data_IF_309926573104
#
_entry.id   IF_309926573104
#
_cell.length_a   1.000
_cell.length_b   1.000
_cell.length_c   1.000
_cell.angle_alpha   90.00
_cell.angle_beta   90.00
_cell.angle_gamma   90.00
#
_symmetry.space_group_name_H-M   'P 1'
#
loop_
_entity.id
_entity.type
_entity.pdbx_description
1 polymer ?
#
# COMPACT_ATOMS: atom_id res chain seq x y z
N UNK A 1 3.18 -28.26 13.36
CA UNK A 1 2.91 -27.47 11.97
C UNK A 1 1.46 -26.48 12.49
N UNK A 2 2.46 -25.24 12.00
CA UNK A 2 1.05 -24.04 12.45
C UNK A 2 1.11 -23.19 10.99
N UNK A 3 -0.13 -22.80 10.99
CA UNK A 3 -0.60 -22.10 9.78
C UNK A 3 -1.19 -20.62 9.90
N UNK A 4 -0.24 -19.62 9.83
CA UNK A 4 -0.72 -18.25 9.78
C UNK A 4 -1.23 -17.66 8.55
N UNK A 5 -2.99 -17.27 8.99
CA UNK A 5 -3.74 -16.73 7.99
C UNK A 5 -3.89 -14.99 7.56
N UNK A 6 -4.11 -14.43 6.92
CA UNK A 6 -4.03 -13.38 6.93
C UNK A 6 -5.22 -12.78 7.48
N UNK A 7 -5.35 -11.54 8.44
CA UNK A 7 -6.19 -11.01 9.54
C UNK A 7 -6.37 -9.52 9.62
N UNK A 8 -6.39 -8.94 10.23
CA UNK A 8 -6.23 -7.53 10.32
C UNK A 8 -5.01 -6.96 9.94
N UNK A 9 -4.68 -5.42 9.71
CA UNK A 9 -3.17 -4.88 9.51
C UNK A 9 -2.24 -5.31 10.66
N UNK A 10 -2.89 -5.18 11.38
CA UNK A 10 -1.55 -5.49 12.67
C UNK A 10 -1.30 -6.65 12.53
N UNK A 11 -1.92 -8.00 12.63
CA UNK A 11 -1.00 -9.30 12.54
C UNK A 11 -0.38 -9.44 11.42
N UNK A 12 -0.86 -8.63 9.58
CA UNK A 12 -0.83 -9.17 8.82
C UNK A 12 0.97 -8.06 8.80
N UNK A 13 0.87 -7.04 9.65
CA UNK A 13 2.21 -6.27 9.32
C UNK A 13 3.29 -7.06 10.36
N UNK A 14 2.40 -7.73 11.88
CA UNK A 14 3.65 -8.35 12.26
C UNK A 14 4.20 -9.74 11.80
N UNK A 15 3.68 -11.18 11.29
CA UNK A 15 3.21 -11.81 10.14
C UNK A 15 4.82 -11.94 9.06
N UNK A 16 4.70 -10.45 8.40
CA UNK A 16 5.41 -10.06 7.47
C UNK A 16 6.45 -9.34 8.16
N UNK A 17 6.81 -8.42 9.50
CA UNK A 17 7.91 -8.44 10.39
C UNK A 17 9.08 -10.19 10.67
N UNK A 18 8.25 -10.80 10.65
CA UNK A 18 8.47 -12.51 11.25
C UNK A 18 9.11 -12.80 10.20
N UNK A 19 8.46 -12.81 8.99
CA UNK A 19 9.11 -13.23 8.14
C UNK A 19 10.45 -12.11 7.34
N UNK A 20 10.15 -10.90 7.43
CA UNK A 20 11.85 -10.10 7.52
C UNK A 20 12.92 -10.39 7.72
N UNK A 21 12.28 -10.76 9.56
CA UNK A 21 13.11 -11.35 10.51
C UNK A 21 13.66 -12.68 9.67
N UNK A 22 12.95 -13.26 9.86
CA UNK A 22 13.86 -15.01 9.29
C UNK A 22 14.74 -14.66 7.55
N UNK A 23 14.33 -13.71 6.75
CA UNK A 23 15.19 -13.73 5.51
C UNK A 23 16.49 -13.25 5.85
N UNK A 24 16.26 -11.91 7.20
CA UNK A 24 17.81 -10.94 7.73
C UNK A 24 18.12 -11.96 8.08
N UNK A 25 18.05 -13.07 9.50
CA UNK A 25 18.66 -13.40 10.37
C UNK A 25 18.64 -15.45 10.20
N UNK A 26 18.33 -15.93 9.14
CA UNK A 26 18.46 -17.24 8.94
C UNK A 26 19.63 -17.27 8.16
N UNK A 27 20.17 -18.55 7.70
CA UNK A 27 20.91 -19.17 6.84
C UNK A 27 19.81 -19.26 5.33
N UNK A 28 20.06 -18.78 4.13
CA UNK A 28 19.42 -18.95 3.07
C UNK A 28 17.82 -18.47 3.44
N UNK A 29 17.79 -17.35 4.15
CA UNK A 29 16.63 -17.10 4.65
C UNK A 29 15.68 -15.84 3.44
N UNK A 30 15.64 -16.13 2.32
CA UNK A 30 15.28 -15.32 1.55
C UNK A 30 14.20 -16.78 0.71
N UNK A 31 15.37 -17.89 0.86
CA UNK A 31 14.20 -19.46 0.51
C UNK A 31 13.66 -19.79 1.48
N UNK A 32 13.86 -19.24 2.78
CA UNK A 32 12.67 -20.20 3.63
C UNK A 32 11.70 -19.61 3.73
N UNK A 33 12.28 -18.14 3.19
CA UNK A 33 10.62 -17.73 3.20
C UNK A 33 10.10 -17.83 1.79
N UNK A 34 10.46 -17.94 0.72
CA UNK A 34 9.67 -18.48 -0.13
C UNK A 34 8.73 -20.10 -0.09
N UNK A 35 9.33 -20.73 0.99
CA UNK A 35 9.20 -21.48 1.65
C UNK A 35 8.18 -21.73 2.17
N UNK A 36 7.75 -20.96 3.24
CA UNK A 36 6.72 -20.47 4.23
C UNK A 36 5.52 -20.05 3.66
N UNK A 37 5.56 -19.09 2.53
CA UNK A 37 4.50 -18.58 1.83
C UNK A 37 3.73 -19.55 1.12
N UNK A 38 2.92 -20.35 1.50
CA UNK A 38 1.88 -21.61 0.26
C UNK A 38 0.77 -20.69 -0.24
N UNK A 39 0.80 -20.55 -1.40
CA UNK A 39 0.03 -20.15 -2.26
C UNK A 39 -0.23 -18.75 -2.29
N UNK A 40 -1.47 -17.98 -2.06
CA UNK A 40 -2.15 -16.50 -1.74
C UNK A 40 -2.35 -16.29 -0.41
N UNK A 41 -2.57 -17.34 0.55
CA UNK A 41 -3.90 -17.11 1.65
C UNK A 41 -2.74 -17.07 3.01
N UNK A 42 -2.05 -18.06 3.36
CA UNK A 42 -1.30 -18.26 4.43
C UNK A 42 0.61 -18.50 4.28
N UNK A 43 0.59 -18.55 5.59
CA UNK A 43 1.89 -19.01 6.32
C UNK A 43 1.80 -20.54 6.52
N UNK A 44 2.95 -21.17 6.38
CA UNK A 44 2.97 -22.27 6.81
C UNK A 44 4.44 -23.13 7.15
N UNK A 45 4.18 -23.15 8.81
CA UNK A 45 5.15 -23.02 9.38
C UNK A 45 5.52 -24.72 10.38
N UNK A 46 6.65 -25.62 8.97
CA UNK A 46 6.36 -26.73 9.41
C UNK A 46 6.98 -27.11 10.93
N UNK A 47 6.66 -28.58 11.12
CA UNK A 47 7.48 -28.67 12.27
C UNK A 47 8.90 -28.57 13.01
N UNK A 48 9.95 -28.73 12.06
CA UNK A 48 10.78 -28.71 12.07
C UNK A 48 11.73 -27.24 12.08
N UNK A 49 10.50 -26.48 11.39
CA UNK A 49 10.92 -24.53 12.18
C UNK A 49 10.58 -24.53 13.43
N UNK A 50 9.41 -24.84 13.30
CA UNK A 50 8.63 -24.20 14.77
C UNK A 50 9.30 -25.14 16.06
N UNK A 51 9.81 -26.39 15.71
CA UNK A 51 10.96 -26.77 16.75
C UNK A 51 12.21 -26.15 16.89
N UNK A 52 12.92 -25.61 15.95
CA UNK A 52 13.75 -24.82 15.75
C UNK A 52 13.68 -23.21 16.54
N UNK A 53 12.51 -22.38 16.39
CA UNK A 53 12.58 -21.09 16.85
C UNK A 53 12.11 -21.31 17.83
N UNK A 54 11.24 -22.39 19.20
CA UNK A 54 11.09 -22.53 20.10
C UNK A 54 12.35 -23.07 20.76
N UNK A 55 13.86 -23.39 20.18
CA UNK A 55 14.62 -24.58 20.54
C UNK A 55 15.91 -22.99 21.42
N UNK A 56 16.57 -23.50 22.29
CA UNK A 56 17.79 -22.75 22.78
C UNK A 56 18.58 -23.10 21.60
N UNK A 57 20.06 -22.53 21.73
CA UNK A 57 21.03 -22.81 20.66
C UNK A 57 22.00 -23.71 20.47
N UNK A 58 21.69 -25.10 21.58
CA UNK A 58 22.26 -26.44 21.28
C UNK A 58 21.79 -26.96 20.48
N UNK A 59 20.16 -26.94 20.29
CA UNK A 59 20.06 -28.16 19.54
C UNK A 59 19.76 -27.56 18.07
N UNK A 60 20.62 -28.72 17.51
CA UNK A 60 20.67 -28.93 15.53
C UNK A 60 19.43 -28.45 14.73
N UNK A 61 19.56 -28.27 13.92
CA UNK A 61 18.53 -28.35 12.73
C UNK A 61 18.89 -28.17 11.41
N UNK A 62 18.55 -28.32 10.62
CA UNK A 62 18.69 -27.65 9.07
C UNK A 62 18.50 -26.65 8.85
N UNK A 63 18.06 -25.85 9.90
CA UNK A 63 18.08 -24.52 9.56
C UNK A 63 18.88 -23.83 10.52
N UNK A 64 19.58 -22.88 10.12
CA UNK A 64 20.86 -21.79 11.02
C UNK A 64 20.68 -20.46 11.04
N UNK A 65 20.95 -19.70 11.93
CA UNK A 65 21.08 -18.32 12.19
C UNK A 65 22.20 -17.84 11.68
N UNK A 66 22.17 -16.29 11.42
CA UNK A 66 23.53 -15.37 10.53
C UNK A 66 23.12 -14.39 12.09
N UNK A 67 24.05 -14.16 13.00
CA UNK A 67 25.79 -14.47 12.63
C UNK A 67 25.24 -15.46 13.75
N UNK A 68 25.94 -16.66 13.58
CA UNK A 68 26.24 -17.95 14.99
C UNK A 68 26.48 -17.63 16.29
N UNK A 69 25.75 -16.69 16.85
CA UNK A 69 26.52 -15.87 18.20
C UNK A 69 25.06 -16.64 19.32
N UNK A 70 25.13 -17.09 19.78
CA UNK A 70 24.04 -17.39 21.28
C UNK A 70 24.76 -15.98 22.25
N UNK A 71 24.04 -15.27 22.43
CA UNK A 71 23.57 -14.21 23.67
C UNK A 71 24.00 -15.14 25.14
N UNK A 72 24.80 -14.60 26.00
CA UNK A 72 24.16 -15.12 27.57
C UNK A 72 23.22 -14.35 28.25
N UNK A 73 21.96 -14.76 28.03
CA UNK A 73 20.94 -13.89 28.40
C UNK A 73 20.88 -14.02 29.98
N UNK A 74 21.03 -15.04 30.20
CA UNK A 74 20.79 -15.28 31.83
C UNK A 74 22.30 -16.18 32.26
N UNK A 75 22.37 -16.47 33.38
CA UNK A 75 23.59 -17.09 34.15
C UNK A 75 23.66 -18.93 33.55
N UNK A 76 22.18 -19.31 33.30
CA UNK A 76 21.82 -20.46 33.77
C UNK A 76 20.30 -21.01 32.42
N UNK A 77 19.96 -19.82 31.57
CA UNK A 77 19.17 -20.01 30.86
C UNK A 77 19.31 -19.36 29.38
N UNK A 78 19.37 -20.19 28.50
CA UNK A 78 19.10 -19.76 27.29
C UNK A 78 18.14 -18.76 26.61
N UNK A 79 17.69 -17.99 25.94
CA UNK A 79 16.47 -17.07 25.18
C UNK A 79 16.58 -17.78 24.05
N UNK A 80 14.87 -18.47 23.87
CA UNK A 80 14.78 -19.43 22.59
C UNK A 80 15.37 -18.30 21.46
N UNK A 81 15.59 -19.12 20.26
CA UNK A 81 15.67 -18.31 19.08
C UNK A 81 14.73 -17.45 18.55
N UNK A 82 13.25 -17.54 18.48
CA UNK A 82 12.70 -16.44 18.33
C UNK A 82 12.46 -15.56 18.97
N UNK A 83 13.22 -15.49 20.17
CA UNK A 83 13.43 -13.98 21.20
C UNK A 83 14.53 -13.24 20.99
N UNK A 84 15.38 -14.14 20.55
CA UNK A 84 17.15 -13.67 20.04
C UNK A 84 16.27 -13.02 18.54
N UNK A 85 15.77 -13.79 17.94
CA UNK A 85 15.10 -13.40 16.36
C UNK A 85 14.46 -12.02 17.04
N UNK A 86 13.69 -11.46 17.27
CA UNK A 86 13.21 -10.72 18.00
C UNK A 86 14.02 -9.28 18.05
N UNK A 87 14.68 -9.75 19.40
CA UNK A 87 15.79 -8.87 19.82
C UNK A 87 16.94 -8.19 18.96
N UNK A 88 17.46 -9.12 18.10
CA UNK A 88 18.63 -8.83 17.46
C UNK A 88 18.21 -8.15 16.08
N UNK A 89 16.73 -7.83 15.61
CA UNK A 89 15.91 -7.31 14.34
C UNK A 89 16.01 -5.98 14.78
N UNK A 90 15.64 -5.84 15.94
CA UNK A 90 15.85 -4.15 15.98
C UNK A 90 16.87 -3.56 15.05
N UNK A 91 18.02 -3.81 15.11
CA UNK A 91 19.43 -2.80 14.71
C UNK A 91 20.34 -3.70 14.03
N UNK A 92 19.99 -4.56 12.82
CA UNK A 92 20.99 -5.84 12.65
C UNK A 92 22.25 -5.11 12.14
N UNK A 93 22.11 -4.13 11.29
CA UNK A 93 23.77 -3.76 11.12
C UNK A 93 24.48 -3.11 12.31
N UNK A 94 23.96 -2.57 13.24
CA UNK A 94 24.78 -2.07 14.15
C UNK A 94 25.35 -3.14 15.20
N UNK A 95 24.58 -4.61 15.05
CA UNK A 95 24.73 -5.75 15.95
C UNK A 95 25.97 -6.58 15.09
N UNK A 96 25.70 -6.66 13.54
CA UNK A 96 26.41 -7.10 12.83
C UNK A 96 28.18 -6.38 12.85
N UNK A 97 28.02 -5.10 12.67
CA UNK A 97 28.96 -4.29 13.28
C UNK A 97 30.26 -4.28 14.94
N UNK A 98 28.76 -5.09 15.65
CA UNK A 98 29.40 -4.99 17.19
C UNK A 98 30.02 -6.57 17.02
N UNK A 99 29.23 -7.20 16.45
CA UNK A 99 29.68 -8.74 16.12
C UNK A 99 31.18 -8.94 15.30
N UNK A 100 31.73 -8.41 14.36
CA UNK A 100 32.58 -8.47 13.73
C UNK A 100 33.91 -7.53 14.65
N UNK A 101 33.24 -6.62 15.97
CA UNK A 101 34.55 -6.44 16.97
C UNK A 101 34.44 -7.80 18.28
N UNK A 102 33.63 -8.39 17.65
CA UNK A 102 33.46 -9.56 18.96
C UNK A 102 32.66 -8.91 20.27
N UNK A 103 32.20 -7.74 20.15
CA UNK A 103 31.42 -7.13 21.33
C UNK A 103 29.93 -7.70 21.08
N UNK A 104 29.57 -8.80 21.00
CA UNK A 104 28.38 -9.57 20.32
C UNK A 104 26.88 -9.27 21.80
N UNK A 105 27.72 -9.25 23.24
CA UNK A 105 26.94 -9.03 24.31
C UNK A 105 26.64 -7.50 24.12
N UNK A 106 27.61 -6.52 24.03
CA UNK A 106 27.16 -5.44 23.79
C UNK A 106 26.43 -4.84 22.63
N UNK A 107 26.34 -5.49 21.69
CA UNK A 107 25.16 -5.08 20.85
C UNK A 107 23.63 -5.73 20.87
N UNK A 108 23.83 -7.10 21.74
CA UNK A 108 22.45 -7.71 22.10
C UNK A 108 22.01 -6.65 23.13
N UNK A 109 22.55 -6.19 24.30
CA UNK A 109 22.42 -5.87 25.68
C UNK A 109 21.87 -4.03 24.71
N UNK A 110 22.32 -3.38 23.99
CA UNK A 110 22.48 -2.29 23.31
C UNK A 110 20.55 -2.51 23.30
N UNK A 111 20.62 -3.61 21.66
CA UNK A 111 19.08 -3.53 21.07
C UNK A 111 17.75 -3.89 22.23
N UNK A 112 18.45 -4.91 23.41
CA UNK A 112 17.12 -4.93 24.57
C UNK A 112 17.21 -3.27 25.37
N UNK A 113 17.69 -2.68 25.44
CA UNK A 113 17.82 -1.74 26.14
C UNK A 113 16.97 -0.89 25.21
N UNK A 114 17.21 -0.56 23.85
CA UNK A 114 16.63 0.27 23.01
C UNK A 114 15.14 -0.06 23.25
N UNK A 115 14.62 -1.61 23.03
CA UNK A 115 13.15 -1.84 22.79
C UNK A 115 12.60 -1.64 24.24
N UNK A 116 13.58 -1.56 25.37
CA UNK A 116 13.03 -1.92 26.44
C UNK A 116 12.95 -0.54 27.20
N UNK A 117 13.60 0.41 26.89
CA UNK A 117 13.77 1.70 27.90
C UNK A 117 12.85 2.50 27.68
N UNK A 118 12.66 3.87 28.34
CA UNK A 118 11.58 4.42 28.44
C UNK A 118 10.95 5.22 27.47
N UNK A 119 12.40 5.31 26.29
CA UNK A 119 11.87 5.79 24.58
C UNK A 119 11.64 4.99 23.65
N UNK A 120 11.87 3.53 24.61
CA UNK A 120 11.70 2.33 23.58
C UNK A 120 10.58 2.02 23.33
N UNK A 121 9.75 1.00 21.76
CA UNK A 121 8.46 1.01 21.83
C UNK A 121 7.72 -0.25 22.55
N UNK A 122 8.25 -0.87 23.40
CA UNK A 122 8.02 -1.68 24.26
C UNK A 122 8.29 -1.51 25.57
N UNK A 123 8.30 -0.11 26.23
CA UNK A 123 8.68 0.03 27.81
C UNK A 123 7.43 -0.28 28.76
N UNK A 124 6.14 -0.52 28.20
CA UNK A 124 5.62 -1.62 29.01
C UNK A 124 5.10 -2.81 28.74
N UNK A 125 6.00 -3.03 28.21
CA UNK A 125 5.99 -4.72 28.18
C UNK A 125 6.76 -4.97 29.46
N UNK A 126 7.81 -4.40 29.58
CA UNK A 126 8.49 -4.80 30.90
C UNK A 126 8.07 -3.50 32.13
N UNK A 127 7.22 -4.19 32.82
CA UNK A 127 6.57 -3.37 34.02
C UNK A 127 7.84 -3.55 35.07
N UNK A 128 8.07 -1.92 35.45
CA UNK A 128 9.49 -2.11 36.75
C UNK A 128 9.28 -2.69 38.07
N UNK A 129 8.37 -3.24 38.16
CA UNK A 129 8.06 -3.97 39.36
C UNK A 129 8.41 -5.14 39.31
N UNK A 130 8.78 -6.01 38.20
CA UNK A 130 9.27 -7.04 37.92
C UNK A 130 10.47 -6.97 38.51
N UNK A 131 11.13 -8.09 39.51
CA UNK A 131 12.35 -8.33 39.79
C UNK A 131 13.63 -8.80 38.66
N UNK A 132 13.14 -9.54 38.34
CA UNK A 132 14.13 -10.28 36.79
C UNK A 132 13.30 -10.08 35.71
N UNK A 133 13.82 -8.63 35.01
CA UNK A 133 13.34 -8.22 33.50
C UNK A 133 13.89 -9.44 32.16
N UNK A 134 14.73 -10.04 32.49
CA UNK A 134 15.85 -11.47 31.91
C UNK A 134 14.45 -12.27 31.93
N UNK A 135 14.01 -13.10 33.37
CA UNK A 135 13.43 -14.22 33.28
C UNK A 135 12.27 -14.05 32.75
N UNK A 136 11.41 -13.19 32.32
CA UNK A 136 10.58 -12.57 32.36
C UNK A 136 10.32 -12.54 30.64
N UNK A 137 11.28 -12.48 29.64
CA UNK A 137 11.52 -12.58 28.41
C UNK A 137 11.58 -13.89 27.74
N UNK A 138 12.70 -14.42 29.07
CA UNK A 138 12.59 -16.05 28.68
C UNK A 138 11.33 -16.72 28.37
N UNK A 139 10.90 -16.23 29.20
CA UNK A 139 9.45 -17.02 29.60
C UNK A 139 8.69 -16.68 28.55
N UNK A 140 8.31 -15.66 27.94
CA UNK A 140 7.18 -14.86 27.41
C UNK A 140 7.46 -15.91 25.74
N UNK A 141 8.80 -16.00 25.24
CA UNK A 141 9.43 -16.60 24.32
C UNK A 141 9.56 -18.20 24.52
N UNK A 142 8.98 -19.06 25.68
CA UNK A 142 8.74 -20.32 25.75
C UNK A 142 8.06 -20.62 24.61
N UNK A 143 8.18 -22.19 24.25
CA UNK A 143 7.07 -22.70 23.69
C UNK A 143 5.73 -23.00 23.86
N UNK A 144 4.58 -22.20 23.62
CA UNK A 144 3.15 -22.05 24.08
C UNK A 144 2.86 -23.37 24.14
N UNK A 145 1.64 -23.61 25.29
CA UNK A 145 1.26 -25.17 25.61
C UNK A 145 -0.20 -25.44 24.87
N UNK A 146 -0.63 -26.10 23.71
CA UNK A 146 -1.93 -26.28 22.92
C UNK A 146 -2.87 -27.11 23.90
N UNK A 147 -3.65 -27.00 24.29
CA UNK A 147 -4.58 -27.58 25.12
C UNK A 147 -6.14 -27.78 24.30
N UNK A 148 -6.92 -28.92 24.66
CA UNK A 148 -8.24 -28.93 24.06
C UNK A 148 -9.43 -28.43 24.40
N UNK A 149 -9.50 -28.41 25.64
CA UNK A 149 -10.31 -27.13 26.60
C UNK A 149 -9.75 -25.36 26.93
N UNK A 150 -9.94 -24.47 25.73
CA UNK A 150 -9.15 -22.93 26.50
C UNK A 150 -10.26 -22.09 25.39
N UNK A 151 -10.16 -21.11 26.24
CA UNK A 151 -10.37 -19.65 25.30
C UNK A 151 -10.17 -19.79 23.74
N UNK A 152 -10.60 -18.52 23.11
CA UNK A 152 -10.24 -18.61 21.71
C UNK A 152 -9.52 -17.70 21.37
N UNK A 153 -8.56 -17.58 20.95
CA UNK A 153 -7.36 -16.74 20.23
C UNK A 153 -7.89 -15.87 19.41
N UNK A 154 -8.36 -14.43 19.59
CA UNK A 154 -9.08 -13.42 18.36
C UNK A 154 -8.20 -13.00 16.96
N UNK A 155 -6.98 -13.87 16.92
CA UNK A 155 -5.95 -13.70 15.64
C UNK A 155 -6.23 -14.83 15.20
N UNK A 156 -5.48 -16.42 15.50
CA UNK A 156 -5.26 -17.23 15.38
C UNK A 156 -6.87 -18.13 15.21
N UNK A 157 -8.07 -18.19 15.96
CA UNK A 157 -8.79 -19.02 16.75
C UNK A 157 -8.25 -20.17 17.42
N UNK A 158 -7.13 -20.45 17.26
CA UNK A 158 -7.14 -21.84 18.39
C UNK A 158 -7.07 -21.20 19.99
N UNK A 159 -7.75 -22.56 20.33
CA UNK A 159 -7.90 -22.42 21.90
C UNK A 159 -6.57 -22.59 22.70
N UNK A 160 -6.61 -21.89 23.75
CA UNK A 160 -5.77 -21.60 24.53
C UNK A 160 -6.20 -21.49 26.51
N UNK A 161 -4.97 -21.89 27.47
CA UNK A 161 -5.75 -22.24 28.94
C UNK A 161 -4.75 -20.99 29.27
N UNK A 162 -5.16 -19.86 30.79
CA UNK A 162 -4.64 -18.84 30.62
C UNK A 162 -3.66 -20.14 31.75
N UNK A 163 -2.47 -19.35 31.91
CA UNK A 163 -1.75 -20.41 32.90
C UNK A 163 -1.92 -19.80 34.33
N UNK A 164 -2.91 -20.67 35.30
CA UNK A 164 -3.34 -20.08 36.34
C UNK A 164 -2.36 -19.75 37.17
N UNK A 165 -1.37 -19.11 36.84
CA UNK A 165 -0.31 -18.58 38.10
C UNK A 165 -0.17 -17.02 37.90
N UNK A 166 -0.54 -16.14 38.81
CA UNK A 166 0.02 -14.85 39.18
C UNK A 166 -0.67 -13.73 38.13
N UNK A 167 -0.76 -12.55 38.75
CA UNK A 167 -1.16 -11.15 38.11
C UNK A 167 -0.37 -11.28 36.81
N UNK A 168 0.65 -11.29 36.86
CA UNK A 168 1.34 -11.48 35.51
C UNK A 168 1.07 -12.11 34.35
N UNK A 169 -0.03 -13.06 33.81
CA UNK A 169 -0.56 -13.47 33.08
C UNK A 169 -2.11 -12.70 32.43
N UNK A 170 -2.25 -11.74 32.87
CA UNK A 170 -3.32 -11.19 31.90
C UNK A 170 -2.85 -10.11 31.48
N UNK A 171 -1.61 -9.75 31.19
CA UNK A 171 -0.67 -9.02 30.06
C UNK A 171 -0.50 -10.08 29.15
N UNK A 172 -0.08 -11.26 29.02
CA UNK A 172 -0.14 -11.95 28.10
C UNK A 172 -0.50 -12.67 27.41
N UNK A 173 -2.12 -12.47 27.87
CA UNK A 173 -3.41 -13.40 27.33
C UNK A 173 -4.04 -12.21 26.78
N UNK A 174 -3.94 -10.86 26.29
CA UNK A 174 -4.81 -9.82 26.28
C UNK A 174 -4.14 -8.59 25.73
N UNK A 175 -4.94 -8.01 24.75
CA UNK A 175 -4.13 -7.13 23.42
C UNK A 175 -4.08 -5.78 24.31
N UNK A 176 -2.88 -5.39 24.94
CA UNK A 176 -2.62 -4.32 25.74
C UNK A 176 -1.48 -3.50 25.37
N UNK A 177 -1.90 -2.42 25.96
CA UNK A 177 -0.58 -1.42 26.33
C UNK A 177 0.70 -1.69 25.83
N UNK A 178 1.40 -2.99 26.94
CA UNK A 178 2.31 -3.72 27.05
C UNK A 178 3.21 -4.10 25.68
N UNK A 179 2.13 -4.86 24.60
CA UNK A 179 2.23 -5.31 23.67
C UNK A 179 2.24 -3.84 22.49
N UNK A 180 1.10 -3.20 23.06
CA UNK A 180 0.19 -2.08 21.68
C UNK A 180 0.71 -0.49 22.61
N UNK A 181 1.32 0.14 22.97
CA UNK A 181 1.66 1.57 23.30
C UNK A 181 -0.04 2.53 22.31
N UNK A 182 0.48 1.91 21.52
CA UNK A 182 -0.26 2.96 20.46
C UNK A 182 -1.95 2.66 20.49
N UNK A 183 -2.19 1.57 20.74
CA UNK A 183 -3.70 1.19 20.29
C UNK A 183 -4.34 0.19 21.20
N UNK A 184 -3.42 -0.42 21.99
CA UNK A 184 -3.62 -1.90 23.33
C UNK A 184 -4.69 -0.72 24.33
N UNK A 185 -5.38 -1.71 24.76
CA UNK A 185 -6.04 -1.27 26.16
C UNK A 185 -5.54 -0.98 27.45
N UNK A 186 -5.89 -0.04 28.39
CA UNK A 186 -4.94 -0.36 29.14
C UNK A 186 -5.76 -1.32 30.55
N UNK A 187 -5.43 -2.44 31.19
CA UNK A 187 -5.29 -3.08 32.23
C UNK A 187 -6.53 -2.65 33.07
N UNK A 188 -7.64 -3.02 33.05
CA UNK A 188 -8.62 -2.32 33.96
C UNK A 188 -9.14 -0.93 34.35
N UNK A 189 -8.44 -0.41 32.88
CA UNK A 189 -9.24 0.59 32.79
C UNK A 189 -9.83 1.29 31.56
N UNK A 190 -10.65 2.38 31.26
CA UNK A 190 -11.19 2.45 30.10
C UNK A 190 -10.74 1.86 28.59
N UNK A 191 -12.04 0.83 28.22
CA UNK A 191 -11.89 0.31 27.14
C UNK A 191 -11.58 1.16 25.82
N UNK A 192 -10.33 1.01 25.33
CA UNK A 192 -9.81 0.88 23.61
C UNK A 192 -10.99 1.40 23.24
N UNK A 193 -11.02 2.97 22.39
CA UNK A 193 -12.04 2.79 21.08
C UNK A 193 -12.33 2.03 20.34
N UNK A 194 -10.80 1.39 19.35
CA UNK A 194 -11.23 0.71 18.55
C UNK A 194 -11.91 -0.62 18.68
N UNK A 195 -12.10 -1.27 19.61
CA UNK A 195 -13.04 -2.16 19.81
C UNK A 195 -14.00 -2.44 20.57
N UNK A 196 -15.41 -1.50 19.93
CA UNK A 196 -16.64 -1.75 20.18
C UNK A 196 -16.64 -1.82 22.12
N UNK A 197 -16.38 -1.56 23.04
CA UNK A 197 -16.16 -1.38 24.22
C UNK A 197 -15.88 -3.08 24.51
N UNK A 198 -15.56 -3.88 23.74
CA UNK A 198 -14.96 -4.79 24.13
C UNK A 198 -13.00 -5.16 24.54
N UNK A 199 -13.19 -5.20 25.85
CA UNK A 199 -11.87 -4.69 26.29
C UNK A 199 -10.75 -5.59 26.16
N UNK A 200 -11.12 -7.01 25.78
CA UNK A 200 -10.36 -8.09 25.81
C UNK A 200 -10.14 -8.83 24.64
N UNK A 201 -9.73 -8.64 23.30
CA UNK A 201 -9.41 -9.68 22.49
C UNK A 201 -8.02 -10.17 22.94
N UNK A 202 -8.46 -11.84 22.85
CA UNK A 202 -7.70 -12.82 23.53
C UNK A 202 -6.55 -13.24 22.74
N UNK A 203 -5.73 -12.93 23.05
CA UNK A 203 -4.25 -13.51 22.08
C UNK A 203 -4.00 -14.55 23.02
N UNK A 204 -3.62 -15.28 22.08
CA UNK A 204 -3.21 -16.96 22.74
C UNK A 204 -1.00 -16.43 22.64
N UNK A 205 -0.56 -16.69 23.29
CA UNK A 205 1.38 -17.27 23.38
C UNK A 205 1.86 -16.82 22.10
N UNK A 206 1.39 -17.57 21.47
CA UNK A 206 2.26 -17.89 20.03
C UNK A 206 1.43 -16.63 19.38
N UNK A 207 0.60 -15.92 19.25
CA UNK A 207 0.10 -14.90 18.36
C UNK A 207 0.96 -13.81 19.18
N UNK A 208 0.96 -13.38 20.62
CA UNK A 208 1.66 -12.60 21.26
C UNK A 208 3.32 -12.34 21.14
N UNK A 209 3.67 -13.50 20.52
CA UNK A 209 5.13 -13.79 20.38
C UNK A 209 4.98 -12.84 18.66
N UNK A 210 4.23 -13.59 17.90
CA UNK A 210 4.15 -12.73 16.39
C UNK A 210 4.14 -11.27 16.42
N UNK A 211 2.82 -10.80 17.23
CA UNK A 211 2.72 -9.45 17.10
C UNK A 211 3.59 -8.44 17.63
N UNK A 212 5.07 -8.60 18.45
CA UNK A 212 5.97 -8.01 18.79
C UNK A 212 6.97 -7.73 17.44
N UNK A 213 6.89 -8.84 16.24
CA UNK A 213 7.76 -8.37 14.80
C UNK A 213 7.22 -7.12 14.36
N UNK A 214 5.98 -6.42 14.80
CA UNK A 214 5.12 -5.44 14.30
C UNK A 214 6.27 -4.59 13.64
N UNK A 215 7.37 -4.44 14.30
CA UNK A 215 8.45 -2.98 14.24
C UNK A 215 8.79 -2.94 13.09
N UNK A 216 9.17 -4.28 12.51
CA UNK A 216 9.93 -5.21 11.61
C UNK A 216 9.11 -5.51 10.25
N UNK A 217 7.42 -5.40 10.04
CA UNK A 217 6.59 -5.05 9.63
C UNK A 217 6.62 -4.03 8.53
N UNK A 218 6.68 -3.22 9.27
CA UNK A 218 6.09 -1.65 8.09
C UNK A 218 7.02 -0.45 9.48
N UNK A 219 7.53 0.58 8.64
CA UNK A 219 8.18 2.00 9.23
C UNK A 219 6.83 2.99 9.22
N UNK A 220 6.84 3.30 7.66
CA UNK A 220 5.59 4.46 7.84
C UNK A 220 4.54 4.00 6.88
N UNK A 221 4.52 3.08 5.70
CA UNK A 221 3.72 2.53 5.42
C UNK A 221 3.59 1.27 5.17
N UNK A 222 2.61 0.27 5.59
CA UNK A 222 2.19 -1.05 5.18
C UNK A 222 1.27 -1.27 3.88
N UNK A 223 1.43 -2.22 3.24
CA UNK A 223 0.40 -2.65 2.45
C UNK A 223 -0.42 -3.99 3.19
N UNK A 224 -1.37 -3.91 3.75
CA UNK A 224 -2.40 -4.78 4.12
C UNK A 224 -2.87 -5.74 2.89
N UNK A 225 -3.22 -6.95 2.43
CA UNK A 225 -4.29 -7.45 1.44
C UNK A 225 -4.48 -9.08 2.42
N UNK A 226 -5.00 -9.36 1.48
CA UNK A 226 -5.50 -11.16 1.98
C UNK A 226 -4.59 -12.01 1.41
N UNK A 227 -3.77 -11.72 0.74
CA UNK A 227 -2.52 -12.42 0.57
C UNK A 227 -1.32 -12.26 1.18
N UNK A 228 -0.83 -13.00 1.75
CA UNK A 228 0.44 -13.33 2.35
C UNK A 228 2.07 -13.27 1.15
N UNK A 229 1.68 -13.33 0.18
CA UNK A 229 2.67 -13.20 -1.04
C UNK A 229 2.34 -12.03 -1.46
N UNK A 230 1.62 -11.57 -1.95
CA UNK A 230 1.79 -9.92 -2.41
C UNK A 230 1.80 -9.36 -0.92
N UNK A 231 1.34 -9.02 0.00
CA UNK A 231 1.86 -8.38 1.34
C UNK A 231 3.42 -8.39 1.18
N UNK A 232 3.98 -9.41 0.96
CA UNK A 232 5.73 -9.65 1.48
C UNK A 232 6.27 -9.12 -0.27
N UNK A 233 5.55 -9.63 -1.13
CA UNK A 233 5.97 -8.52 -2.15
C UNK A 233 6.05 -6.99 -2.14
N UNK A 234 4.94 -6.68 -2.33
CA UNK A 234 4.83 -4.94 -1.72
C UNK A 234 5.28 -4.26 -1.00
N UNK A 235 5.54 -4.79 0.45
CA UNK A 235 5.99 -4.18 1.48
C UNK A 235 7.52 -4.30 0.92
N UNK A 236 8.06 -5.32 0.32
CA UNK A 236 9.53 -5.29 0.43
C UNK A 236 9.86 -4.04 -1.12
N UNK A 237 8.87 -3.80 -1.51
CA UNK A 237 8.89 -2.93 -3.01
C UNK A 237 9.02 -1.61 -2.07
N UNK A 238 7.94 -1.47 -1.38
CA UNK A 238 8.14 -0.32 -0.29
C UNK A 238 8.96 0.27 0.63
N UNK A 239 9.77 -1.03 0.97
CA UNK A 239 10.88 -0.56 2.02
C UNK A 239 11.93 -0.02 1.31
N UNK A 240 12.17 -0.16 0.26
CA UNK A 240 13.75 0.50 -0.89
C UNK A 240 13.19 2.03 -1.00
N UNK A 241 12.37 2.65 -0.66
CA UNK A 241 11.85 4.20 -0.89
C UNK A 241 12.08 5.04 0.24
N UNK A 242 12.88 5.73 0.35
CA UNK A 242 13.42 6.61 1.43
C UNK A 242 12.13 7.88 1.65
N UNK A 243 11.63 8.03 0.45
CA UNK A 243 10.32 8.82 0.96
C UNK A 243 9.73 8.06 -0.30
N UNK A 244 8.14 7.50 0.11
CA UNK A 244 7.26 6.92 -0.91
C UNK A 244 6.48 8.30 -1.42
N UNK A 245 7.26 8.43 -2.52
CA UNK A 245 6.03 9.34 -3.61
C UNK A 245 5.38 7.59 -4.36
N UNK A 246 4.32 8.07 -3.90
CA UNK A 246 3.29 6.70 -3.88
C UNK A 246 2.91 6.55 -5.34
N UNK A 247 2.89 7.26 -6.14
CA UNK A 247 3.75 7.39 -7.87
C UNK A 247 4.73 6.47 -7.85
N UNK A 248 6.05 6.22 -7.24
CA UNK A 248 7.22 5.28 -7.49
C UNK A 248 7.12 4.06 -6.99
N UNK A 249 6.09 4.09 -5.66
CA UNK A 249 5.73 3.21 -5.41
C UNK A 249 4.62 2.41 -6.53
N UNK A 250 3.81 2.89 -6.67
CA UNK A 250 2.59 2.40 -7.73
C UNK A 250 3.18 1.60 -8.83
N UNK A 251 3.98 2.31 -9.33
CA UNK A 251 5.10 2.20 -10.37
C UNK A 251 5.66 1.37 -10.31
N UNK A 252 6.78 0.68 -9.50
CA UNK A 252 7.59 -0.37 -9.28
C UNK A 252 6.82 -1.51 -8.67
N UNK A 253 5.78 -1.06 -7.84
CA UNK A 253 5.02 -2.41 -7.96
C UNK A 253 4.12 -2.64 -9.14
N UNK A 254 3.59 -2.26 -9.57
CA UNK A 254 3.25 -2.20 -11.71
C UNK A 254 4.38 -3.33 -12.04
N UNK A 255 5.50 -3.07 -11.85
CA UNK A 255 6.64 -4.36 -13.09
C UNK A 255 6.73 -5.39 -12.41
N UNK A 256 6.17 -5.66 -11.07
CA UNK A 256 5.92 -6.89 -10.48
C UNK A 256 5.17 -7.99 -11.42
N UNK A 257 5.30 -8.74 -12.25
CA UNK A 257 5.04 -9.68 -12.68
C UNK A 257 3.26 -10.42 -12.00
N UNK A 258 3.32 -10.42 -11.06
CA UNK A 258 2.79 -11.03 -9.88
C UNK A 258 1.47 -9.72 -9.81
N UNK A 259 1.66 -8.85 -10.02
CA UNK A 259 0.35 -7.90 -9.61
C UNK A 259 -0.38 -7.50 -10.67
N UNK A 260 0.54 -7.31 -12.10
CA UNK A 260 0.01 -7.36 -13.64
C UNK A 260 -0.98 -8.22 -13.66
N UNK A 261 -0.81 -9.68 -13.07
CA UNK A 261 -1.85 -11.03 -13.54
C UNK A 261 -3.01 -11.07 -13.09
N UNK A 262 -3.25 -10.56 -11.57
CA UNK A 262 -4.49 -10.37 -10.52
C UNK A 262 -4.97 -9.23 -10.16
N UNK A 263 -5.67 -8.39 -10.91
CA UNK A 263 -6.18 -7.64 -9.99
C UNK A 263 -7.51 -7.93 -9.27
N UNK A 264 -7.82 -9.03 -9.53
CA UNK A 264 -8.36 -9.61 -8.19
C UNK A 264 -7.50 -9.80 -6.60
N UNK A 265 -6.39 -9.47 -6.69
CA UNK A 265 -5.48 -9.66 -5.73
C UNK A 265 -5.34 -8.11 -5.27
N UNK A 266 -5.48 -7.40 -5.70
CA UNK A 266 -5.33 -6.09 -5.91
C UNK A 266 -6.20 -4.95 -5.05
N UNK A 267 -8.01 -6.20 -5.45
CA UNK A 267 -8.94 -5.82 -5.09
C UNK A 267 -8.94 -6.43 -3.32
N UNK A 268 -9.23 -5.59 -2.69
CA UNK A 268 -9.44 -5.57 -1.00
C UNK A 268 -7.98 -5.28 -0.23
N UNK A 269 -7.07 -4.38 -1.08
CA UNK A 269 -5.72 -4.40 -0.85
C UNK A 269 -5.95 -2.74 -0.07
N UNK A 270 -5.56 -2.66 0.92
CA UNK A 270 -5.25 -1.59 2.15
C UNK A 270 -3.83 -0.63 1.89
N UNK A 271 -3.63 0.53 1.67
CA UNK A 271 -2.74 1.06 1.96
C UNK A 271 -2.38 1.92 3.37
N UNK A 272 -1.72 1.46 4.32
CA UNK A 272 -2.10 1.86 5.75
C UNK A 272 -0.38 2.75 5.84
N UNK A 273 -1.04 4.15 5.93
CA UNK A 273 -0.23 5.05 6.39
C UNK A 273 0.17 5.55 7.61
N UNK A 274 1.26 5.34 8.36
CA UNK A 274 1.12 5.85 9.96
C UNK A 274 2.29 7.12 10.17
N UNK A 275 1.69 8.00 10.86
CA UNK A 275 1.98 9.36 10.74
C UNK A 275 1.99 9.83 12.38
N UNK A 276 3.25 9.53 13.42
CA UNK A 276 3.09 9.68 14.45
C UNK A 276 1.61 8.57 14.85
N UNK A 277 0.81 9.19 15.96
CA UNK A 277 -0.51 8.98 16.44
C UNK A 277 -1.66 8.73 15.05
N UNK A 278 -1.05 9.10 14.14
CA UNK A 278 -2.38 9.66 13.11
C UNK A 278 -2.17 8.00 12.12
N UNK A 279 -3.14 7.68 12.28
CA UNK A 279 -3.05 6.10 10.86
C UNK A 279 -4.36 6.61 9.86
N UNK A 280 -4.50 6.71 8.59
CA UNK A 280 -4.99 6.48 7.44
C UNK A 280 -4.68 5.70 6.29
N UNK A 281 -5.99 5.25 6.00
CA UNK A 281 -6.12 4.29 5.22
C UNK A 281 -6.59 4.17 4.06
N UNK A 282 -6.08 3.75 3.05
CA UNK A 282 -6.39 4.17 1.82
C UNK A 282 -6.78 2.54 1.21
N UNK A 283 -8.07 2.70 0.96
CA UNK A 283 -8.58 0.75 0.16
C UNK A 283 -8.39 1.18 -1.73
N UNK A 284 -7.99 0.18 -2.03
CA UNK A 284 -7.47 0.06 -3.72
C UNK A 284 -9.02 -0.42 -4.50
N UNK A 285 -9.82 -0.27 -4.65
CA UNK A 285 -11.20 -0.38 -5.37
C UNK A 285 -10.92 -1.62 -6.42
N UNK A 286 -11.79 -2.44 -6.57
CA UNK A 286 -11.94 -3.28 -7.81
C UNK A 286 -11.59 -2.30 -9.13
N UNK A 287 -12.29 -0.65 -8.85
CA UNK A 287 -12.01 -0.56 -10.44
C UNK A 287 -11.08 0.68 -10.15
N UNK A 288 -10.23 1.02 -8.61
CA UNK A 288 -8.71 1.04 -9.35
C UNK A 288 -7.82 0.03 -9.36
N UNK A 289 -7.80 -1.14 -9.08
CA UNK A 289 -6.91 -1.92 -9.30
C UNK A 289 -7.31 -2.57 -10.79
N UNK A 290 -8.33 -2.31 -11.66
CA UNK A 290 -8.36 -2.67 -12.76
C UNK A 290 -7.49 -1.47 -13.70
N UNK A 291 -7.07 -0.34 -13.04
CA UNK A 291 -6.99 0.97 -13.91
C UNK A 291 -5.49 0.47 -13.89
N UNK A 292 -5.16 0.41 -12.56
CA UNK A 292 -3.66 -0.20 -12.52
C UNK A 292 -2.79 -1.63 -13.44
N UNK A 293 -3.60 -2.01 -13.42
CA UNK A 293 -3.39 -3.19 -14.41
C UNK A 293 -3.32 -2.58 -15.81
N UNK A 294 -3.97 -1.67 -16.43
CA UNK A 294 -4.42 -1.35 -18.21
C UNK A 294 -2.96 -0.67 -18.09
N UNK A 295 -2.41 -1.41 -19.30
CA UNK A 295 -1.71 -1.19 -20.06
C UNK A 295 -1.07 0.13 -20.38
N UNK A 296 -2.28 0.68 -20.87
CA UNK A 296 -2.88 1.81 -21.38
C UNK A 296 -2.61 3.26 -20.73
N UNK A 297 -3.14 2.72 -19.28
CA UNK A 297 -3.56 3.76 -18.44
C UNK A 297 -1.85 3.92 -17.70
N UNK A 298 -1.32 3.02 -17.57
CA UNK A 298 0.23 3.01 -17.14
C UNK A 298 1.35 4.01 -18.12
N UNK A 299 1.05 3.80 -19.33
CA UNK A 299 1.95 4.27 -20.33
C UNK A 299 1.72 5.90 -20.58
N UNK A 300 0.45 5.97 -19.95
CA UNK A 300 0.08 7.57 -19.77
C UNK A 300 0.30 8.25 -18.57
N UNK A 301 0.08 7.34 -17.59
CA UNK A 301 0.97 7.70 -16.40
C UNK A 301 2.77 8.18 -16.09
N UNK A 302 3.63 7.00 -16.53
CA UNK A 302 4.72 6.97 -16.95
C UNK A 302 5.32 8.68 -17.67
N UNK A 303 4.55 9.00 -19.49
CA UNK A 303 4.74 10.41 -19.60
C UNK A 303 4.19 11.23 -19.02
N UNK A 304 3.17 11.01 -17.66
CA UNK A 304 3.19 12.13 -17.08
C UNK A 304 4.38 13.02 -16.10
N UNK A 305 5.13 14.18 -16.42
CA UNK A 305 6.52 14.21 -15.51
C UNK A 305 6.10 14.39 -14.25
N UNK A 306 6.90 14.54 -13.40
CA UNK A 306 7.26 14.88 -11.88
C UNK A 306 6.64 15.86 -11.28
N UNK A 307 5.86 16.98 -11.99
CA UNK A 307 5.17 17.81 -11.36
C UNK A 307 3.27 17.63 -11.63
N UNK A 308 2.88 16.97 -11.56
CA UNK A 308 1.67 16.05 -11.53
C UNK A 308 0.78 14.99 -10.33
N UNK A 309 1.21 15.13 -8.98
CA UNK A 309 1.63 14.61 -8.26
C UNK A 309 0.01 13.60 -8.30
N UNK A 310 -0.63 15.05 -8.46
CA UNK A 310 -2.67 15.02 -7.91
C UNK A 310 -3.08 13.75 -8.73
N UNK A 311 -3.15 13.55 -9.87
CA UNK A 311 -3.79 12.60 -10.79
C UNK A 311 -4.01 11.43 -10.38
N UNK A 312 -2.40 10.67 -9.52
CA UNK A 312 -2.67 9.55 -9.13
C UNK A 312 -3.55 9.60 -7.92
N UNK A 313 -3.67 10.55 -6.63
CA UNK A 313 -4.49 10.82 -5.72
C UNK A 313 -6.10 10.25 -6.51
N UNK A 314 -6.41 11.30 -7.31
CA UNK A 314 -7.40 11.21 -7.73
C UNK A 314 -8.12 9.14 -8.53
N UNK A 315 -7.39 8.96 -8.82
CA UNK A 315 -7.53 7.75 -9.18
C UNK A 315 -7.28 6.88 -7.97
N UNK A 316 -6.67 6.74 -6.98
CA UNK A 316 -6.36 6.29 -5.65
C UNK A 316 -7.86 6.38 -4.88
N UNK A 317 -8.37 8.06 -5.08
CA UNK A 317 -9.48 8.43 -4.40
C UNK A 317 -10.86 7.81 -5.19
N UNK A 318 -10.72 7.71 -6.40
CA UNK A 318 -11.47 7.45 -7.57
C UNK A 318 -12.29 8.07 -7.34
N UNK A 319 -11.91 9.89 -7.55
CA UNK A 319 -12.54 11.21 -7.94
C UNK A 319 -12.25 11.98 -9.09
N UNK A 320 -12.39 10.88 -10.25
CA UNK A 320 -12.07 11.27 -11.56
C UNK A 320 -12.57 12.45 -11.80
N UNK A 321 -13.51 13.31 -11.29
CA UNK A 321 -14.16 14.53 -11.92
C UNK A 321 -13.04 15.80 -11.17
N UNK A 322 -11.61 15.59 -10.73
CA UNK A 322 -10.66 16.11 -10.50
C UNK A 322 -9.66 16.20 -11.64
N UNK A 323 -10.01 15.19 -12.24
CA UNK A 323 -9.11 14.61 -13.59
C UNK A 323 -10.09 16.05 -14.20
N UNK A 324 -10.86 15.93 -14.80
CA UNK A 324 -11.66 16.93 -16.01
C UNK A 324 -11.26 18.20 -15.23
N UNK A 325 -11.52 18.48 -13.97
CA UNK A 325 -10.96 19.76 -13.25
C UNK A 325 -9.53 20.54 -13.70
N UNK A 326 -8.90 19.38 -13.25
CA UNK A 326 -7.06 19.55 -13.93
C UNK A 326 -7.23 19.97 -15.40
N UNK A 327 -7.77 19.20 -16.58
CA UNK A 327 -7.61 19.62 -17.57
C UNK A 327 -8.10 20.61 -17.96
N UNK A 328 -9.12 21.08 -17.28
CA UNK A 328 -9.98 22.47 -17.47
C UNK A 328 -8.90 23.78 -17.19
N UNK A 329 -8.42 23.64 -16.03
CA UNK A 329 -7.35 24.33 -15.63
C UNK A 329 -6.25 24.71 -16.84
N UNK A 330 -5.54 23.40 -16.95
CA UNK A 330 -4.04 23.11 -18.11
C UNK A 330 -4.68 23.99 -19.29
N UNK A 331 -5.63 23.90 -19.59
CA UNK A 331 -6.48 24.49 -20.88
C UNK A 331 -6.92 25.82 -20.41
N UNK A 332 -6.86 26.31 -19.97
CA UNK A 332 -6.68 27.81 -19.48
C UNK A 332 -5.44 28.39 -19.14
N UNK A 333 -4.81 27.79 -18.73
CA UNK A 333 -3.23 28.48 -18.43
C UNK A 333 -2.37 28.06 -20.02
N UNK A 334 -3.28 27.67 -20.81
CA UNK A 334 -2.38 27.60 -22.26
C UNK A 334 -1.22 25.98 -22.43
N UNK A 335 -1.58 25.63 -21.63
CA UNK A 335 -0.93 23.57 -21.60
C UNK A 335 -1.83 23.05 -21.81
N UNK A 336 -1.16 22.07 -23.19
CA UNK A 336 -2.31 20.95 -23.72
C UNK A 336 -1.86 19.38 -22.66
N UNK A 337 -3.28 19.61 -22.30
CA UNK A 337 -3.66 17.90 -21.07
C UNK A 337 -3.29 16.84 -21.77
N UNK A 338 -2.78 16.45 -22.83
CA UNK A 338 -2.87 15.26 -23.56
C UNK A 338 -3.33 14.52 -23.09
N UNK A 339 -2.65 13.91 -22.20
CA UNK A 339 -2.38 12.58 -21.10
C UNK A 339 -3.22 12.54 -20.07
N UNK A 340 -3.48 13.59 -19.56
CA UNK A 340 -4.79 13.65 -18.54
C UNK A 340 -6.06 13.33 -19.24
N UNK A 341 -6.09 13.71 -20.25
CA UNK A 341 -7.27 13.30 -21.14
C UNK A 341 -7.45 12.04 -21.43
N UNK A 342 -6.09 11.36 -22.04
CA UNK A 342 -6.14 9.80 -22.54
C UNK A 342 -6.60 8.96 -21.45
N UNK A 343 -5.92 9.84 -19.95
CA UNK A 343 -6.59 9.04 -18.13
C UNK A 343 -7.92 8.73 -17.93
N UNK A 344 -8.61 10.21 -18.30
CA UNK A 344 -9.77 10.15 -18.14
C UNK A 344 -10.90 9.20 -19.25
N UNK A 345 -10.24 9.25 -19.87
CA UNK A 345 -11.24 8.65 -21.33
C UNK A 345 -10.93 7.24 -21.12
N UNK A 346 -9.80 6.78 -20.70
CA UNK A 346 -9.52 5.13 -20.64
C UNK A 346 -10.40 4.79 -19.08
N UNK A 347 -9.96 5.50 -17.95
CA UNK A 347 -11.11 5.03 -17.08
C UNK A 347 -12.55 5.16 -17.26
N UNK A 348 -13.18 6.12 -18.21
CA UNK A 348 -14.50 6.21 -18.72
C UNK A 348 -14.95 4.76 -19.22
N UNK A 349 -13.80 3.99 -20.40
CA UNK A 349 -14.49 2.61 -21.12
C UNK A 349 -14.17 2.12 -20.05
N UNK A 350 -13.33 1.83 -19.25
CA UNK A 350 -13.26 1.03 -17.99
C UNK A 350 -14.73 0.76 -16.85
N UNK A 351 -14.82 1.98 -17.04
CA UNK A 351 -16.28 2.01 -15.93
C UNK A 351 -17.71 2.14 -16.69
N UNK A 352 -17.62 2.24 -17.71
CA UNK A 352 -18.51 2.06 -18.96
C UNK A 352 -18.96 0.63 -19.40
N UNK A 353 -18.30 0.14 -19.89
CA UNK A 353 -17.95 -1.49 -20.45
C UNK A 353 -18.19 -1.82 -22.14
N UNK A 354 -18.97 -2.56 -22.38
CA UNK A 354 -19.19 -2.95 -23.51
C UNK A 354 -19.50 -1.51 -24.34
N UNK A 355 -20.83 -1.63 -23.91
CA UNK A 355 -22.13 -0.27 -24.07
C UNK A 355 -21.51 0.80 -24.20
N UNK A 356 -20.29 1.37 -23.61
CA UNK A 356 -19.60 2.78 -23.47
C UNK A 356 -18.68 2.22 -24.95
N UNK A 357 -17.82 1.07 -24.98
CA UNK A 357 -16.88 1.04 -25.67
C UNK A 357 -17.42 1.44 -27.65
N UNK A 358 -18.95 1.32 -27.76
CA UNK A 358 -19.48 1.79 -29.08
C UNK A 358 -19.55 3.54 -28.88
N UNK A 359 -19.80 4.00 -28.15
CA UNK A 359 -19.80 5.66 -27.53
C UNK A 359 -19.04 6.11 -27.43
N UNK A 360 -17.85 5.70 -26.96
CA UNK A 360 -16.67 6.60 -26.84
C UNK A 360 -16.00 6.78 -28.26
N UNK A 361 -16.57 7.64 -28.85
CA UNK A 361 -15.80 8.44 -29.90
C UNK A 361 -14.24 8.39 -29.72
N UNK A 362 -13.52 7.69 -30.49
CA UNK A 362 -11.75 7.88 -30.43
C UNK A 362 -11.62 9.21 -29.90
N UNK A 363 -11.56 9.44 -28.91
CA UNK A 363 -10.60 10.63 -28.48
C UNK A 363 -9.36 11.50 -28.85
N UNK A 364 -8.77 10.02 -29.49
CA UNK A 364 -7.47 10.53 -30.64
C UNK A 364 -8.08 10.84 -31.53
N UNK A 365 -8.99 10.90 -32.54
CA UNK A 365 -9.89 11.34 -33.42
C UNK A 365 -10.21 12.94 -33.15
N UNK A 366 -10.93 13.16 -32.39
CA UNK A 366 -11.37 14.57 -31.82
C UNK A 366 -9.57 14.92 -31.65
N UNK A 367 -9.15 15.06 -31.14
CA UNK A 367 -8.05 16.05 -30.72
C UNK A 367 -6.77 15.78 -32.21
N UNK A 368 -7.24 14.98 -32.81
CA UNK A 368 -6.83 14.73 -34.60
C UNK A 368 -7.56 16.12 -35.41
N UNK A 369 -8.60 15.48 -35.07
CA UNK A 369 -9.05 16.35 -36.12
C UNK A 369 -9.51 17.77 -35.36
N UNK A 370 -8.95 18.40 -34.39
CA UNK A 370 -8.83 19.90 -34.10
C UNK A 370 -7.31 20.17 -34.82
N UNK A 371 -6.60 19.07 -34.46
CA UNK A 371 -4.73 19.61 -34.47
C UNK A 371 -4.51 19.51 -36.41
N UNK A 372 -5.33 18.82 -37.04
CA UNK A 372 -5.26 18.78 -38.33
C UNK A 372 -6.45 19.85 -38.91
N UNK A 373 -6.62 20.90 -38.43
CA UNK A 373 -7.45 21.61 -39.24
C UNK A 373 -6.85 22.54 -39.77
N UNK A 374 -7.16 22.89 -41.26
CA UNK A 374 -6.28 22.95 -42.32
C UNK A 374 -6.21 25.12 -42.28
N UNK A 375 -7.85 25.34 -41.97
CA UNK A 375 -7.81 26.62 -42.29
C UNK A 375 -7.56 27.82 -41.09
N UNK A 376 -6.56 28.49 -41.41
CA UNK A 376 -6.05 28.92 -40.30
C UNK A 376 -6.72 30.30 -40.17
N UNK A 377 -7.71 30.90 -40.52
CA UNK A 377 -8.53 31.62 -40.37
C UNK A 377 -9.53 31.35 -39.14
N UNK A 378 -10.20 29.88 -39.31
CA UNK A 378 -10.59 28.83 -38.97
C UNK A 378 -10.25 28.71 -37.57
N UNK A 379 -8.92 28.13 -37.21
CA UNK A 379 -8.01 28.22 -36.66
C UNK A 379 -8.02 29.27 -35.21
N UNK A 380 -7.55 30.61 -35.85
CA UNK A 380 -7.55 31.80 -35.36
C UNK A 380 -8.90 32.07 -34.67
N UNK A 381 -10.06 32.35 -35.67
CA UNK A 381 -11.40 32.41 -34.51
C UNK A 381 -11.83 30.84 -33.67
N UNK A 382 -11.38 29.86 -33.41
CA UNK A 382 -11.40 29.36 -31.92
C UNK A 382 -10.52 29.49 -31.11
N UNK A 383 -9.02 30.05 -31.91
CA UNK A 383 -8.47 30.46 -30.42
C UNK A 383 -8.82 31.14 -30.10
N UNK A 384 -9.44 32.67 -30.31
CA UNK A 384 -10.02 33.70 -30.17
C UNK A 384 -11.49 33.66 -28.93
N UNK A 385 -11.83 32.55 -29.44
CA UNK A 385 -13.13 32.34 -28.33
C UNK A 385 -12.67 30.82 -27.47
N UNK A 386 -11.34 30.38 -27.61
CA UNK A 386 -11.64 29.30 -26.88
C UNK A 386 -11.79 29.37 -25.40
N UNK A 387 -11.22 30.46 -24.61
CA UNK A 387 -12.10 30.63 -23.34
C UNK A 387 -13.31 30.42 -23.01
N UNK A 388 -14.45 31.29 -24.25
CA UNK A 388 -15.68 31.22 -23.81
C UNK A 388 -16.08 30.19 -24.16
N UNK A 389 -15.54 29.02 -25.67
CA UNK A 389 -15.86 27.87 -25.52
C UNK A 389 -15.52 26.82 -23.70
N UNK A 390 -14.44 26.74 -23.65
CA UNK A 390 -14.40 26.19 -22.46
C UNK A 390 -15.13 26.45 -21.35
N UNK A 391 -15.46 27.45 -21.18
CA UNK A 391 -16.50 27.90 -19.81
C UNK A 391 -17.38 27.29 -20.48
N UNK A 392 -18.30 27.44 -21.48
CA UNK A 392 -19.58 26.81 -21.76
C UNK A 392 -20.10 25.26 -21.65
N UNK A 393 -18.32 24.68 -21.89
CA UNK A 393 -17.95 23.18 -21.90
C UNK A 393 -17.96 22.79 -20.46
N UNK A 394 -17.34 23.42 -19.54
CA UNK A 394 -17.26 23.36 -18.25
C UNK A 394 -18.56 23.29 -17.41
N UNK A 395 -19.30 24.50 -18.28
CA UNK A 395 -20.97 24.17 -17.36
C UNK A 395 -21.67 23.45 -17.96
N UNK A 396 -21.27 22.55 -18.80
CA UNK A 396 -22.23 21.08 -19.58
C UNK A 396 -23.13 22.10 -20.49
N UNK A 397 -23.01 23.04 -20.95
CA UNK A 397 -23.28 24.05 -21.55
C UNK A 397 -23.54 23.60 -23.28
N UNK A 398 -24.07 22.53 -23.07
CA UNK A 398 -23.55 21.29 -24.70
C UNK A 398 -24.28 22.38 -25.82
N UNK A 399 -25.59 22.59 -25.85
CA UNK A 399 -26.91 23.24 -26.93
C UNK A 399 -25.44 24.50 -27.56
N UNK A 400 -25.18 25.63 -26.14
CA UNK A 400 -24.89 26.91 -26.52
C UNK A 400 -23.48 26.69 -27.15
N UNK A 401 -22.76 25.80 -26.82
CA UNK A 401 -21.18 24.78 -27.37
C UNK A 401 -21.58 24.36 -29.03
N UNK A 402 -22.29 23.77 -29.23
CA UNK A 402 -23.02 23.04 -30.44
C UNK A 402 -23.18 24.53 -31.10
N UNK A 403 -23.68 25.39 -31.05
CA UNK A 403 -24.48 26.66 -31.41
C UNK A 403 -22.93 27.43 -31.96
N UNK A 404 -21.82 27.83 -31.14
CA UNK A 404 -21.08 28.49 -31.03
C UNK A 404 -19.89 28.25 -31.99
N UNK A 405 -19.80 26.84 -32.13
CA UNK A 405 -18.70 25.92 -32.47
C UNK A 405 -19.59 25.83 -34.51
N UNK A 406 -20.92 25.71 -34.44
CA UNK A 406 -21.15 25.96 -35.91
C UNK A 406 -21.17 26.98 -36.44
N UNK A 407 -21.71 28.20 -35.67
CA UNK A 407 -21.42 29.72 -36.19
C UNK A 407 -20.07 29.91 -36.47
N UNK A 408 -19.29 29.22 -35.77
CA UNK A 408 -17.64 29.51 -36.56
C UNK A 408 -17.44 28.70 -37.83
N UNK A 409 -17.48 27.54 -37.89
CA UNK A 409 -17.31 26.77 -39.10
C UNK A 409 -18.55 27.03 -40.48
N UNK A 410 -19.34 27.95 -39.72
CA UNK A 410 -20.15 28.54 -40.92
C UNK A 410 -19.93 29.36 -41.53
N UNK A 411 -18.94 30.68 -40.59
CA UNK A 411 -18.72 32.00 -41.32
C UNK A 411 -16.87 31.59 -41.81
N UNK A 412 -16.52 30.50 -42.56
CA UNK A 412 -15.44 29.69 -43.13
C UNK A 412 -16.06 29.16 -44.25
N UNK A 413 -17.24 28.62 -44.28
CA UNK A 413 -17.95 27.77 -45.36
C UNK A 413 -16.98 26.40 -44.77
N UNK A 414 -16.90 26.00 -43.73
CA UNK A 414 -16.11 24.94 -43.25
C UNK A 414 -16.83 23.47 -42.87
N UNK A 415 -16.98 22.52 -42.89
CA UNK A 415 -17.95 21.29 -42.69
C UNK A 415 -17.72 21.11 -41.49
N UNK A 416 -18.29 20.80 -40.39
CA UNK A 416 -18.00 20.72 -38.99
C UNK A 416 -17.39 18.88 -39.00
N UNK A 417 -16.46 18.58 -38.56
CA UNK A 417 -15.78 17.26 -38.90
C UNK A 417 -17.00 15.81 -37.61
N UNK A 418 -17.36 15.34 -38.45
CA UNK A 418 -18.16 14.24 -38.17
C UNK A 418 -18.10 13.59 -36.53
N UNK A 419 -16.85 13.62 -36.11
CA UNK A 419 -16.62 13.24 -34.17
C UNK A 419 -17.06 14.19 -33.62
N UNK A 420 -16.73 15.59 -34.28
CA UNK A 420 -16.98 16.51 -33.74
C UNK A 420 -18.34 17.08 -33.03
N UNK A 421 -19.53 16.62 -34.30
CA UNK A 421 -20.86 16.85 -34.44
C UNK A 421 -20.92 15.25 -33.30
N UNK A 422 -20.88 14.11 -33.27
CA UNK A 422 -21.65 12.87 -32.76
C UNK A 422 -21.44 13.44 -30.99
N UNK A 423 -20.53 13.97 -30.66
CA UNK A 423 -20.14 14.53 -29.14
C UNK A 423 -21.45 15.87 -28.76
N UNK A 424 -21.84 15.89 -29.35
CA UNK A 424 -23.23 17.35 -29.50
C UNK A 424 -24.56 16.42 -29.37
N UNK A 425 -24.49 15.00 -29.31
CA UNK A 425 -25.49 13.92 -29.38
C UNK A 425 -26.31 14.28 -27.97
N UNK A 426 -28.08 14.81 -28.09
CA UNK A 426 -28.19 15.08 -26.10
C UNK A 426 -28.16 13.24 -25.07
N UNK A 427 -28.21 12.10 -26.07
CA UNK A 427 -27.48 11.52 -25.20
C UNK A 427 -26.53 10.85 -24.85
N UNK A 428 -25.67 11.39 -25.21
CA UNK A 428 -23.96 11.69 -25.04
C UNK A 428 -23.51 12.09 -23.83
N UNK A 429 -23.36 11.30 -23.06
CA UNK A 429 -23.11 11.63 -21.50
C UNK A 429 -22.21 12.87 -21.29
N UNK A 430 -22.47 13.78 -20.46
CA UNK A 430 -21.82 15.34 -20.29
C UNK A 430 -20.15 14.80 -20.06
N UNK A 431 -19.96 14.45 -19.19
CA UNK A 431 -18.73 14.10 -18.72
C UNK A 431 -17.53 13.61 -20.64
N UNK A 432 -18.54 12.85 -20.80
CA UNK A 432 -17.27 12.53 -21.91
C UNK A 432 -17.54 13.57 -23.07
N UNK A 433 -18.88 14.48 -22.93
CA UNK A 433 -18.83 15.74 -23.81
C UNK A 433 -17.64 17.00 -23.53
N UNK A 434 -17.79 16.73 -22.41
CA UNK A 434 -16.35 17.64 -21.48
C UNK A 434 -15.27 16.96 -22.38
N UNK A 435 -14.59 15.78 -22.10
CA UNK A 435 -13.63 15.27 -22.17
C UNK A 435 -12.92 15.39 -23.94
N UNK A 436 -14.09 15.11 -25.01
CA UNK A 436 -14.24 15.51 -25.78
C UNK A 436 -13.99 16.66 -26.83
N UNK A 437 -14.80 17.87 -26.04
CA UNK A 437 -14.43 19.02 -26.41
C UNK A 437 -13.15 19.36 -25.64
N UNK A 438 -12.30 18.97 -24.76
CA UNK A 438 -11.57 19.24 -24.13
C UNK A 438 -10.16 18.62 -25.12
N UNK A 439 -10.37 17.52 -25.80
CA UNK A 439 -8.89 17.12 -26.51
C UNK A 439 -9.44 17.91 -27.84
N UNK A 440 -10.44 18.45 -28.72
CA UNK A 440 -10.86 18.57 -29.84
C UNK A 440 -10.06 20.30 -29.73
N UNK A 441 -10.01 21.21 -28.37
CA UNK A 441 -9.53 22.11 -28.33
C UNK A 441 -8.12 22.17 -27.81
N UNK A 442 -8.01 21.27 -27.47
CA UNK A 442 -6.39 20.93 -27.29
C UNK A 442 -5.63 20.47 -28.61
N UNK A 443 -6.58 20.21 -29.45
CA UNK A 443 -5.97 19.58 -31.55
C UNK A 443 -5.56 21.30 -31.58
N UNK A 444 -7.05 21.99 -31.36
CA UNK A 444 -6.71 23.17 -31.68
C UNK A 444 -5.26 24.09 -31.55
N UNK A 445 -5.40 24.34 -30.47
CA UNK A 445 -4.10 24.68 -29.61
C UNK A 445 -2.82 24.28 -30.43
N UNK A 446 -2.67 23.38 -30.28
CA UNK A 446 -1.21 22.11 -31.37
C UNK A 446 -1.59 22.72 -32.79
N UNK A 447 -2.22 23.32 -33.43
CA UNK A 447 -3.13 23.67 -35.02
C UNK A 447 -1.49 24.54 -35.13
N UNK A 448 -0.51 23.96 -35.64
CA UNK A 448 -0.13 25.05 -36.51
C UNK A 448 1.84 25.26 -35.54
N UNK A 449 2.14 24.19 -35.03
CA UNK A 449 3.29 24.04 -34.54
C UNK A 449 4.39 23.53 -35.17
N UNK A 450 3.94 23.52 -36.36
CA UNK A 450 4.79 23.09 -37.10
C UNK A 450 6.15 23.42 -37.49
N UNK A 451 7.18 24.66 -37.24
CA UNK A 451 8.36 25.36 -37.48
C UNK A 451 9.06 25.07 -36.81
N UNK A 452 8.76 24.51 -35.41
CA UNK A 452 9.77 24.83 -34.37
C UNK A 452 10.39 23.64 -33.68
N UNK A 453 9.93 22.20 -34.36
CA UNK A 453 10.68 21.07 -34.01
C UNK A 453 11.30 20.57 -35.18
N UNK A 454 12.05 21.55 -35.89
CA UNK A 454 12.96 20.98 -37.25
C UNK A 454 14.01 21.79 -37.40
N UNK A 455 14.77 22.34 -36.12
CA UNK A 455 16.00 23.22 -36.08
C UNK A 455 16.84 22.66 -35.46
#
# INVERSE_FOLDING_TARGET
MMKLYSSNWIWNASVIGFLNAVKELMVNGEEVVDQLIKGEEYVEIEQDLEDFLWSDFNTSSKYNLKPEYEPKFDENRSLPKIGWMFITSVNPQAFKEKIALKQEEEGFTANFNKLFSNAGPYKNFINTQIKDKKLSIINFFSKPKTIENGLICSFCNQRMVPENNSETNDYQISFNLALFQDIGGSYGKFPNANFQDISELLICPTCSQFLLFRHKGFENIFINSTSFNLMYKLNQLAKNMERIDRKEFLMQAQTSEMIIRNSWTLSNTEIIEISGSNVTFNNITDLTAKLFVSPIIISYLQEITYNKQNILDYIISSDFSKILKLVYKELKNDYAPYYEIKIYTEIQKILGGEQMKEKVISVENLYYEGKNCKNEDLIESLKRNIFKILEMVRLGKKAQTQYTILRIFASFNEKIPENLSRIFNPQFPEDLFQAGMYNFLTGIKNAQKKEEEQL
#
